data_IF_208918378096
#
_entry.id   IF_208918378096
#
_cell.length_a   1.000
_cell.length_b   1.000
_cell.length_c   1.000
_cell.angle_alpha   90.00
_cell.angle_beta   90.00
_cell.angle_gamma   90.00
#
_symmetry.space_group_name_H-M   'P 1'
#
loop_
_entity.id
_entity.type
_entity.pdbx_description
1 polymer ?
#
# COMPACT_ATOMS: atom_id res chain seq x y z
N UNK A 1 3.29 -8.59 6.14
CA UNK A 1 4.37 -8.85 5.24
C UNK A 1 3.82 -9.17 3.69
N UNK A 2 3.94 -8.19 2.50
CA UNK A 2 3.43 -8.93 1.21
C UNK A 2 4.71 -10.02 0.89
N UNK A 3 3.95 -11.41 0.68
CA UNK A 3 4.78 -12.44 -0.15
C UNK A 3 5.57 -12.04 -1.52
N UNK A 4 6.61 -12.73 -1.43
CA UNK A 4 7.68 -12.51 -2.45
C UNK A 4 7.33 -13.15 -3.59
N UNK A 5 6.59 -13.87 -3.86
CA UNK A 5 5.78 -13.91 -5.13
C UNK A 5 5.11 -13.05 -5.61
N UNK A 6 4.37 -11.69 -4.85
CA UNK A 6 3.77 -10.86 -5.05
C UNK A 6 4.82 -9.79 -5.50
N UNK A 7 5.61 -9.52 -4.89
CA UNK A 7 6.97 -8.66 -5.81
C UNK A 7 7.60 -8.92 -7.11
N UNK A 8 7.88 -10.09 -7.30
CA UNK A 8 8.18 -10.76 -8.25
C UNK A 8 7.31 -10.74 -9.75
N UNK A 9 6.39 -10.55 -9.49
CA UNK A 9 5.20 -10.15 -10.37
C UNK A 9 5.77 -8.86 -11.21
N UNK A 10 6.03 -7.80 -10.47
CA UNK A 10 6.76 -6.71 -11.06
C UNK A 10 7.75 -6.57 -11.71
N UNK A 11 9.23 -7.84 -11.17
CA UNK A 11 10.13 -8.42 -11.99
C UNK A 11 10.08 -9.06 -13.46
N UNK A 12 9.07 -9.91 -13.12
CA UNK A 12 8.29 -10.49 -14.15
C UNK A 12 8.01 -9.64 -15.73
N UNK A 13 7.04 -8.49 -15.01
CA UNK A 13 6.48 -7.26 -15.92
C UNK A 13 7.33 -6.66 -16.89
N UNK A 14 8.63 -6.12 -15.83
CA UNK A 14 9.34 -5.64 -16.59
C UNK A 14 10.50 -6.13 -17.09
N UNK A 15 10.98 -7.12 -16.92
CA UNK A 15 12.19 -8.39 -17.64
C UNK A 15 11.91 -9.61 -17.78
N UNK A 16 10.43 -10.12 -18.55
CA UNK A 16 10.01 -11.31 -18.65
C UNK A 16 11.16 -12.60 -19.27
N UNK A 17 12.20 -11.90 -19.80
CA UNK A 17 13.06 -12.22 -20.36
C UNK A 17 14.83 -12.47 -19.91
N UNK A 18 14.66 -11.56 -18.84
CA UNK A 18 16.06 -10.79 -18.25
C UNK A 18 16.22 -9.47 -18.95
N UNK A 19 17.08 -9.03 -18.10
CA UNK A 19 17.85 -7.54 -18.68
C UNK A 19 18.87 -7.85 -19.89
N UNK A 20 18.82 -8.02 -21.04
CA UNK A 20 19.55 -7.66 -22.54
C UNK A 20 20.03 -6.38 -22.42
N UNK A 21 19.89 -5.29 -22.27
CA UNK A 21 20.99 -4.38 -21.54
C UNK A 21 22.70 -4.55 -20.80
N UNK A 22 21.95 -5.19 -19.20
CA UNK A 22 22.97 -5.66 -18.64
C UNK A 22 23.73 -6.66 -19.07
N UNK A 23 22.68 -7.56 -19.59
CA UNK A 23 23.60 -8.86 -19.59
C UNK A 23 24.48 -8.81 -20.79
N UNK A 24 24.09 -7.63 -21.53
CA UNK A 24 25.40 -7.16 -22.74
C UNK A 24 26.29 -6.30 -22.64
N UNK A 25 26.44 -5.42 -21.92
CA UNK A 25 27.15 -4.56 -21.94
C UNK A 25 27.75 -4.64 -20.44
N UNK A 26 27.16 -5.17 -19.25
CA UNK A 26 27.73 -5.21 -18.03
C UNK A 26 28.73 -5.87 -17.49
N UNK A 27 29.82 -5.88 -17.28
CA UNK A 27 30.75 -7.44 -17.43
C UNK A 27 30.06 -7.90 -15.66
N UNK A 28 30.68 -9.36 -15.86
CA UNK A 28 30.75 -10.12 -14.28
C UNK A 28 31.09 -9.50 -13.12
N UNK A 29 30.52 -8.02 -12.59
CA UNK A 29 30.98 -7.85 -11.52
C UNK A 29 30.09 -7.46 -10.09
N UNK A 30 30.71 -7.30 -9.32
CA UNK A 30 30.49 -6.43 -7.99
C UNK A 30 30.26 -4.74 -8.33
N UNK A 31 29.12 -4.21 -7.41
CA UNK A 31 28.90 -3.19 -7.55
C UNK A 31 28.65 -2.35 -6.38
N UNK A 32 28.63 -1.09 -5.58
CA UNK A 32 27.49 -0.80 -4.21
C UNK A 32 27.34 0.36 -5.13
N UNK A 33 25.86 0.49 -5.19
CA UNK A 33 24.71 1.87 -5.08
C UNK A 33 24.41 2.22 -4.01
N UNK A 34 23.75 3.27 -4.18
CA UNK A 34 22.96 4.15 -2.92
C UNK A 34 21.37 4.03 -3.93
N UNK A 35 20.53 4.47 -2.70
CA UNK A 35 19.20 4.90 -3.24
C UNK A 35 18.79 6.02 -1.68
N UNK A 36 18.57 7.45 -2.82
CA UNK A 36 18.25 8.64 -2.09
C UNK A 36 17.12 9.19 -1.79
N UNK A 37 16.61 9.95 -1.57
CA UNK A 37 15.40 10.43 -1.85
C UNK A 37 15.67 12.06 -2.57
N UNK A 38 14.74 11.90 -3.21
CA UNK A 38 15.12 13.39 -4.22
C UNK A 38 14.10 14.42 -3.63
N UNK A 39 13.19 14.10 -2.96
CA UNK A 39 12.16 14.83 -2.00
C UNK A 39 11.96 14.75 -0.61
N UNK A 40 11.12 15.96 -0.03
CA UNK A 40 10.62 15.56 1.71
C UNK A 40 9.21 14.75 1.51
N UNK A 41 9.27 14.01 2.25
CA UNK A 41 7.86 12.86 2.81
C UNK A 41 7.88 12.32 3.92
N UNK A 42 7.21 11.01 3.43
CA UNK A 42 6.70 9.91 4.01
C UNK A 42 7.52 8.77 3.51
N UNK A 43 8.77 8.35 4.03
CA UNK A 43 9.20 6.95 3.48
C UNK A 43 8.27 5.53 3.24
N UNK A 44 8.24 4.72 2.46
CA UNK A 44 7.31 3.80 2.24
C UNK A 44 7.78 2.65 0.92
N UNK A 45 8.01 1.51 1.50
CA UNK A 45 8.07 0.43 0.60
C UNK A 45 9.70 0.18 0.44
N UNK A 46 10.44 0.28 1.35
CA UNK A 46 11.89 -0.28 1.52
C UNK A 46 11.62 -1.49 1.94
N UNK A 47 11.34 -1.64 3.19
CA UNK A 47 11.03 -3.25 3.32
C UNK A 47 10.79 -4.26 1.96
N UNK A 48 10.06 -3.85 0.91
CA UNK A 48 9.85 -4.55 -0.43
C UNK A 48 11.11 -4.47 -1.20
N UNK A 49 11.50 -3.30 -0.99
CA UNK A 49 12.81 -2.96 -2.07
C UNK A 49 13.92 -3.94 -2.05
N UNK A 50 13.79 -3.92 -0.48
CA UNK A 50 15.22 -4.53 0.48
C UNK A 50 14.92 -6.12 -0.28
N UNK A 51 13.46 -6.42 0.18
CA UNK A 51 13.34 -7.87 -0.26
C UNK A 51 13.16 -8.82 -1.73
N UNK A 52 13.52 -7.56 -2.64
CA UNK A 52 13.31 -7.58 -3.99
C UNK A 52 15.03 -7.60 -3.94
N UNK A 53 15.90 -7.09 -3.70
CA UNK A 53 17.42 -6.93 -3.67
C UNK A 53 18.16 -8.11 -3.39
N UNK A 54 17.67 -8.60 -1.67
CA UNK A 54 18.50 -9.54 -1.49
C UNK A 54 17.84 -10.84 -2.05
N UNK A 55 16.43 -11.23 -2.77
CA UNK A 55 16.38 -12.24 -3.59
C UNK A 55 16.94 -12.48 -4.74
N UNK A 56 17.64 -11.35 -5.44
CA UNK A 56 18.66 -11.03 -6.59
C UNK A 56 20.19 -11.31 -5.84
N UNK A 57 20.44 -11.40 -4.43
CA UNK A 57 22.07 -11.76 -4.18
C UNK A 57 22.32 -10.43 -3.70
N UNK A 58 21.61 -9.32 -3.65
CA UNK A 58 22.19 -8.12 -3.39
C UNK A 58 22.31 -8.09 -1.84
N UNK A 59 22.76 -7.62 -1.11
CA UNK A 59 23.03 -7.16 0.11
C UNK A 59 22.54 -5.62 0.37
N UNK A 60 21.49 -5.75 0.92
CA UNK A 60 21.04 -3.94 1.49
C UNK A 60 21.02 -4.01 3.11
N UNK A 61 21.93 -2.20 3.03
CA UNK A 61 21.93 -1.73 4.11
C UNK A 61 20.64 -0.67 4.32
N UNK A 62 20.00 -1.04 5.47
CA UNK A 62 18.81 0.31 5.38
C UNK A 62 19.35 1.34 6.40
N UNK A 63 18.73 2.88 6.01
CA UNK A 63 19.66 3.75 6.42
C UNK A 63 18.52 4.40 7.56
N UNK A 64 17.38 3.99 7.07
CA UNK A 64 15.90 4.31 7.60
C UNK A 64 14.73 3.53 7.40
N UNK A 65 13.86 3.38 7.80
CA UNK A 65 12.76 2.63 8.22
C UNK A 65 11.24 3.25 7.37
N UNK A 66 10.62 2.75 6.99
CA UNK A 66 9.53 2.84 6.35
C UNK A 66 8.35 3.46 7.06
N UNK A 67 7.37 4.53 6.96
CA UNK A 67 7.02 5.66 7.57
C UNK A 67 7.57 6.72 8.50
N UNK A 68 9.08 6.73 8.23
CA UNK A 68 9.36 8.24 8.94
C UNK A 68 9.55 9.54 7.78
N UNK A 69 9.63 10.63 8.18
CA UNK A 69 9.47 11.59 7.12
C UNK A 69 11.38 11.69 6.85
N UNK A 70 11.56 11.99 5.47
CA UNK A 70 12.73 12.03 5.05
C UNK A 70 13.16 13.18 4.61
N UNK A 71 14.28 13.73 4.01
CA UNK A 71 14.44 15.05 3.34
C UNK A 71 15.50 14.53 2.25
N UNK A 72 15.40 15.59 1.03
CA UNK A 72 16.16 15.44 -0.01
C UNK A 72 17.50 15.16 0.43
N UNK A 73 18.47 14.22 -0.38
CA UNK A 73 19.49 14.24 -0.08
C UNK A 73 19.73 12.82 0.69
N UNK A 74 18.74 12.53 1.86
CA UNK A 74 18.95 11.84 2.55
C UNK A 74 19.44 10.13 2.19
N UNK A 75 20.21 9.52 2.20
CA UNK A 75 20.28 7.97 2.08
C UNK A 75 19.77 6.48 2.72
N UNK A 76 18.56 6.11 1.94
CA UNK A 76 17.65 4.92 2.04
C UNK A 76 18.48 3.95 2.52
N UNK A 77 18.42 3.57 1.37
CA UNK A 77 19.46 1.80 1.05
C UNK A 77 21.06 2.05 0.71
N UNK A 78 21.78 1.57 1.27
CA UNK A 78 23.20 1.06 0.34
C UNK A 78 22.72 -0.30 -0.39
N UNK A 79 23.53 -0.70 -1.17
CA UNK A 79 23.39 -1.62 -1.87
C UNK A 79 25.01 -2.08 -2.20
N UNK A 80 24.97 -3.53 -1.95
CA UNK A 80 26.22 -4.05 -2.02
C UNK A 80 25.84 -5.55 -3.16
N UNK A 81 26.33 -5.74 -3.83
CA UNK A 81 26.21 -7.01 -4.98
C UNK A 81 26.15 -6.91 -6.57
N UNK A 82 26.30 -8.15 -6.95
CA UNK A 82 26.02 -8.31 -8.93
C UNK A 82 25.43 -7.23 -9.24
N UNK A 83 26.20 -6.24 -10.14
CA UNK A 83 26.01 -5.11 -10.91
C UNK A 83 24.34 -5.70 -11.61
N UNK A 84 25.01 -6.73 -12.38
CA UNK A 84 23.61 -6.66 -13.53
C UNK A 84 22.22 -7.19 -12.49
N UNK A 85 22.47 -7.55 -11.11
CA UNK A 85 21.15 -7.92 -10.20
C UNK A 85 20.72 -6.44 -9.74
N UNK A 86 21.80 -5.68 -9.24
CA UNK A 86 21.29 -3.98 -8.82
C UNK A 86 20.47 -3.17 -9.69
N UNK A 87 21.13 -3.63 -11.34
CA UNK A 87 20.19 -3.01 -12.28
C UNK A 87 18.97 -3.77 -12.64
N UNK A 88 19.33 -5.08 -12.53
CA UNK A 88 17.40 -5.62 -12.81
C UNK A 88 16.56 -5.18 -11.94
N UNK A 89 16.80 -4.88 -10.93
CA UNK A 89 15.62 -4.73 -9.56
C UNK A 89 15.54 -3.26 -9.27
N UNK A 90 16.54 -2.19 -9.68
CA UNK A 90 16.66 -0.74 -9.49
C UNK A 90 15.24 -0.34 -10.11
N UNK A 91 14.68 -0.34 -10.84
CA UNK A 91 13.63 0.75 -12.01
C UNK A 91 12.29 -0.27 -11.03
N UNK A 92 12.03 -1.85 -10.71
CA UNK A 92 11.30 -1.63 -10.06
C UNK A 92 10.52 -1.67 -8.48
N UNK A 93 12.24 -1.39 -7.94
CA UNK A 93 12.22 -1.18 -6.30
C UNK A 93 12.11 0.33 -6.37
N UNK A 94 12.36 1.01 -7.21
CA UNK A 94 12.32 2.46 -6.99
C UNK A 94 10.54 3.11 -7.28
N UNK A 95 10.02 2.37 -8.63
CA UNK A 95 8.51 2.15 -8.70
C UNK A 95 8.13 2.39 -7.92
N UNK A 96 8.06 1.18 -6.52
CA UNK A 96 7.50 0.44 -5.43
C UNK A 96 7.80 2.08 -4.30
N UNK A 97 9.03 2.00 -4.18
CA UNK A 97 9.29 3.15 -3.22
C UNK A 97 8.58 4.81 -3.69
N UNK A 98 8.54 4.71 -4.40
CA UNK A 98 7.87 6.38 -5.41
C UNK A 98 6.47 6.11 -5.04
N UNK A 99 5.63 5.15 -5.67
CA UNK A 99 4.10 4.98 -5.24
C UNK A 99 3.48 4.78 -3.95
N UNK A 100 4.49 4.06 -3.05
CA UNK A 100 4.26 4.07 -1.43
C UNK A 100 4.18 5.11 -0.80
N UNK A 101 5.54 6.08 -0.75
CA UNK A 101 6.42 7.18 -0.52
C UNK A 101 4.90 8.41 -0.62
N UNK A 102 4.04 8.39 -1.80
CA UNK A 102 3.76 9.18 -2.03
C UNK A 102 2.56 9.34 -1.74
N UNK A 103 1.81 8.12 -1.44
CA UNK A 103 0.80 7.67 -0.80
C UNK A 103 0.67 8.03 0.72
N UNK A 104 2.18 7.29 1.22
CA UNK A 104 2.04 7.57 2.68
C UNK A 104 2.12 8.92 3.09
N UNK A 105 3.04 9.59 2.14
CA UNK A 105 2.74 11.49 2.54
C UNK A 105 1.83 11.87 2.24
N UNK A 106 0.59 11.84 1.60
CA UNK A 106 -0.59 12.40 1.17
C UNK A 106 -1.57 12.14 2.69
N UNK A 107 -1.70 10.51 2.68
CA UNK A 107 -1.82 10.16 4.03
C UNK A 107 -1.77 10.88 5.48
N UNK A 108 -0.38 11.07 5.63
CA UNK A 108 0.15 11.60 6.64
C UNK A 108 -0.50 13.14 6.64
N UNK A 109 -0.28 14.13 5.28
CA UNK A 109 -1.37 15.43 5.46
C UNK A 109 -2.21 15.05 5.63
N UNK A 110 -3.07 14.55 5.44
CA UNK A 110 -4.28 14.71 5.44
C UNK A 110 -4.82 13.81 7.03
N UNK A 111 -4.30 13.19 7.77
CA UNK A 111 -4.16 12.47 9.27
C UNK A 111 -3.73 13.79 9.81
N UNK A 112 -2.86 14.51 9.84
CA UNK A 112 -2.14 15.69 10.41
C UNK A 112 -3.24 16.90 10.52
N UNK A 113 -4.04 17.14 9.00
CA UNK A 113 -5.00 18.10 8.92
C UNK A 113 -6.28 17.54 9.58
N UNK A 114 -6.64 16.41 9.77
CA UNK A 114 -7.79 16.10 10.81
C UNK A 114 -7.68 16.39 12.06
N UNK A 115 -6.36 15.28 12.19
CA UNK A 115 -6.05 15.57 14.04
C UNK A 115 -5.85 16.87 14.45
N UNK A 116 -5.82 17.90 13.95
CA UNK A 116 -5.67 19.64 14.71
C UNK A 116 -6.94 20.01 14.82
N UNK A 117 -7.88 19.28 13.95
CA UNK A 117 -9.38 19.95 13.97
C UNK A 117 -10.02 18.93 15.18
N UNK A 118 -9.88 17.45 15.03
CA UNK A 118 -10.70 16.40 15.76
C UNK A 118 -9.49 15.31 15.68
N UNK A 119 -9.04 15.29 16.93
CA UNK A 119 -7.47 14.69 17.48
C UNK A 119 -8.38 13.12 17.39
N UNK A 120 -9.95 12.30 17.62
CA UNK A 120 -10.01 11.10 17.75
C UNK A 120 -10.80 10.78 16.32
N UNK A 121 -10.51 11.63 15.22
CA UNK A 121 -11.12 11.24 14.12
C UNK A 121 -10.25 10.26 13.06
N UNK A 122 -10.64 9.46 12.28
CA UNK A 122 -9.26 8.56 11.70
C UNK A 122 -9.87 8.84 10.16
N UNK A 123 -8.76 8.66 9.59
CA UNK A 123 -8.45 8.95 7.83
C UNK A 123 -8.72 7.35 7.13
N UNK A 124 -9.47 7.22 6.71
CA UNK A 124 -9.82 6.13 6.06
C UNK A 124 -9.89 5.72 5.13
N UNK A 125 -9.02 4.48 4.31
CA UNK A 125 -9.17 4.66 2.86
C UNK A 125 -10.04 3.37 2.24
N UNK A 126 -10.35 3.87 1.52
CA UNK A 126 -11.18 3.37 0.18
C UNK A 126 -10.46 2.05 -0.53
N UNK A 127 -11.42 1.14 -1.20
CA UNK A 127 -11.00 -0.04 -2.33
C UNK A 127 -10.42 0.75 -3.45
N UNK A 128 -10.77 1.76 -3.77
CA UNK A 128 -10.03 2.59 -5.03
C UNK A 128 -8.91 2.50 -5.05
N UNK A 129 -8.42 1.31 -5.21
CA UNK A 129 -7.02 1.44 -6.03
C UNK A 129 -6.66 0.90 -6.70
N UNK A 130 -5.38 1.04 -7.45
CA UNK A 130 -5.09 0.80 -8.67
C UNK A 130 -5.16 -1.10 -8.42
N UNK A 131 -5.66 -1.60 -9.82
CA UNK A 131 -5.68 -3.10 -10.21
C UNK A 131 -4.02 -3.52 -9.50
N UNK A 132 -4.13 -5.13 -8.69
CA UNK A 132 -3.13 -5.50 -8.59
C UNK A 132 -1.73 -4.75 -7.35
N UNK A 133 -2.57 -3.14 -6.66
CA UNK A 133 -1.71 -2.74 -5.76
C UNK A 133 -1.91 -2.70 -4.68
N UNK A 134 -3.00 -3.15 -4.22
CA UNK A 134 -3.94 -2.78 -3.31
C UNK A 134 -3.28 -3.04 -2.08
N UNK A 135 -2.18 -4.58 -2.09
CA UNK A 135 -1.60 -4.78 -0.83
C UNK A 135 -0.53 -3.65 -0.70
N UNK A 136 0.09 -2.75 -1.39
CA UNK A 136 1.23 -1.80 -1.34
C UNK A 136 0.66 -1.00 -1.11
N UNK A 137 -0.28 -0.50 -1.18
CA UNK A 137 -1.64 0.92 -1.53
C UNK A 137 -1.98 0.77 0.03
N UNK A 138 -2.72 0.28 0.79
CA UNK A 138 -3.14 -0.10 1.87
C UNK A 138 -1.83 -0.11 2.76
N UNK A 139 -0.61 -0.63 2.75
CA UNK A 139 0.12 -0.49 3.72
C UNK A 139 0.62 0.67 3.37
N UNK A 140 1.17 1.23 2.72
CA UNK A 140 1.12 2.75 2.85
C UNK A 140 0.40 3.76 3.26
N UNK A 141 -0.87 3.25 3.17
CA UNK A 141 -2.01 3.93 4.04
C UNK A 141 -1.85 3.87 5.47
N UNK A 142 -1.54 3.13 6.10
CA UNK A 142 -1.32 2.71 7.07
C UNK A 142 0.03 2.95 7.78
N UNK A 143 1.62 3.13 6.83
CA UNK A 143 2.39 4.13 6.89
C UNK A 143 2.47 5.35 7.00
N UNK A 144 1.70 6.01 6.59
CA UNK A 144 0.98 7.53 6.38
C UNK A 144 0.16 7.75 7.59
N UNK A 145 -0.18 6.52 8.42
CA UNK A 145 -1.14 6.80 9.90
C UNK A 145 -2.50 6.87 9.48
N UNK A 146 -2.77 6.35 8.44
CA UNK A 146 -4.36 6.08 8.36
C UNK A 146 -4.34 4.75 8.46
N UNK A 147 -6.23 4.83 8.42
CA UNK A 147 -6.63 3.14 8.10
C UNK A 147 -6.97 2.70 6.98
N UNK A 148 -6.56 1.25 6.90
CA UNK A 148 -6.66 0.75 5.93
C UNK A 148 -7.84 0.48 5.43
N UNK A 149 -8.90 0.49 6.39
CA UNK A 149 -10.75 -0.06 6.25
C UNK A 149 -10.68 -1.40 5.78
N UNK A 150 -11.48 -1.86 4.92
CA UNK A 150 -11.61 -2.95 4.94
C UNK A 150 -10.93 -3.20 3.44
N UNK A 151 -10.36 -4.33 3.18
CA UNK A 151 -9.26 -4.90 2.07
C UNK A 151 -9.59 -5.22 0.75
N UNK A 152 -10.96 -6.13 1.17
CA UNK A 152 -11.49 -7.08 0.59
C UNK A 152 -13.19 -7.06 0.65
N UNK A 153 -13.36 -7.66 -0.54
CA UNK A 153 -15.32 -7.77 -0.01
C UNK A 153 -15.60 -8.87 0.55
N UNK A 154 -14.58 -9.47 0.99
CA UNK A 154 -14.52 -10.66 2.31
C UNK A 154 -14.35 -10.06 4.03
N UNK A 155 -13.64 -9.46 3.96
CA UNK A 155 -13.48 -9.10 5.29
C UNK A 155 -14.41 -8.62 6.01
N UNK A 156 -15.70 -7.77 5.48
CA UNK A 156 -16.61 -6.82 6.17
C UNK A 156 -17.90 -6.70 5.00
N UNK A 157 -19.09 -7.02 5.78
CA UNK A 157 -20.13 -6.66 5.29
C UNK A 157 -20.14 -4.92 5.17
N UNK A 158 -20.50 -4.50 4.06
CA UNK A 158 -20.70 -2.67 3.03
C UNK A 158 -21.34 -2.86 2.06
N UNK A 159 -22.98 -2.63 3.19
CA UNK A 159 -24.14 -2.46 2.44
C UNK A 159 -23.89 -0.63 1.61
N UNK A 160 -24.60 -0.74 0.57
CA UNK A 160 -24.51 0.47 -0.50
C UNK A 160 -25.59 0.53 -1.06
N UNK A 161 -25.73 1.68 -2.06
CA UNK A 161 -26.30 2.19 -2.88
C UNK A 161 -27.34 0.79 -3.98
N UNK A 162 -26.06 0.62 -4.47
CA UNK A 162 -26.31 -0.70 -5.29
C UNK A 162 -26.97 -1.96 -4.58
N UNK A 163 -26.47 -1.97 -3.01
CA UNK A 163 -27.94 -3.40 -2.83
C UNK A 163 -28.72 -2.59 -2.34
N UNK A 164 -29.02 -1.53 -1.84
CA UNK A 164 -30.48 -0.98 -1.87
C UNK A 164 -31.50 -0.70 -2.78
N UNK A 165 -31.12 -0.61 -3.99
CA UNK A 165 -31.77 -0.73 -5.19
C UNK A 165 -32.41 -1.96 -5.32
N UNK A 166 -31.92 -3.53 -4.81
CA UNK A 166 -32.23 -4.79 -4.66
C UNK A 166 -33.06 -4.88 -3.68
N UNK A 167 -32.44 -4.41 -2.42
CA UNK A 167 -33.19 -5.00 -1.07
C UNK A 167 -33.63 -3.82 -0.04
N UNK A 168 -34.82 -3.66 0.43
CA UNK A 168 -34.50 -2.64 1.68
C UNK A 168 -33.96 -2.32 2.50
N UNK A 169 -33.35 -1.08 2.71
CA UNK A 169 -32.84 -1.36 3.85
C UNK A 169 -32.18 -2.08 4.96
N UNK A 170 -34.05 -2.13 5.99
CA UNK A 170 -33.81 -2.99 7.24
C UNK A 170 -33.70 -3.96 6.92
N UNK A 171 -34.16 -5.00 5.58
CA UNK A 171 -34.49 -5.95 5.28
C UNK A 171 -32.69 -6.15 5.17
N UNK A 172 -31.99 -5.66 4.23
CA UNK A 172 -30.77 -5.86 4.17
C UNK A 172 -29.51 -5.95 5.18
N UNK A 173 -30.31 -5.05 6.19
CA UNK A 173 -29.28 -5.47 7.57
C UNK A 173 -29.58 -6.42 8.60
N UNK A 174 -30.81 -6.82 8.79
CA UNK A 174 -31.56 -7.86 9.17
C UNK A 174 -30.36 -9.10 8.40
N UNK A 175 -30.87 -9.44 7.19
CA UNK A 175 -29.66 -10.49 6.23
C UNK A 175 -28.31 -10.51 7.00
N UNK A 176 -27.97 -9.37 6.85
CA UNK A 176 -26.48 -8.94 7.29
C UNK A 176 -26.16 -10.00 8.66
N UNK A 177 -26.99 -9.14 9.42
CA UNK A 177 -26.54 -9.75 11.02
C UNK A 177 -27.36 -11.22 11.20
N UNK A 178 -28.26 -11.98 10.37
CA UNK A 178 -28.14 -13.87 10.69
C UNK A 178 -27.38 -13.92 9.77
N UNK A 179 -26.69 -13.50 8.59
CA UNK A 179 -26.07 -14.53 7.97
C UNK A 179 -23.99 -14.61 7.88
N UNK A 180 -23.92 -13.31 8.67
CA UNK A 180 -22.19 -13.03 9.26
C UNK A 180 -22.19 -12.21 10.40
N UNK A 181 -22.32 -13.32 11.35
CA UNK A 181 -22.51 -13.54 12.84
C UNK A 181 -20.68 -13.04 13.61
N UNK A 182 -19.79 -13.20 12.29
CA UNK A 182 -18.75 -12.91 12.73
C UNK A 182 -17.93 -11.33 12.40
N UNK A 183 -18.57 -11.38 11.40
CA UNK A 183 -18.19 -9.79 10.95
C UNK A 183 -19.01 -8.39 11.09
N UNK A 184 -17.42 -7.15 10.91
CA UNK A 184 -18.63 -5.97 11.14
C UNK A 184 -19.55 -5.37 10.07
N UNK A 185 -20.32 -4.91 10.44
CA UNK A 185 -21.80 -4.75 9.15
C UNK A 185 -21.73 -3.25 9.56
N UNK A 186 -21.26 -2.51 8.00
CA UNK A 186 -21.34 -0.88 7.77
C UNK A 186 -22.26 -0.57 6.85
N UNK A 187 -23.34 0.38 6.90
CA UNK A 187 -24.22 1.14 5.93
C UNK A 187 -23.88 2.29 5.71
N UNK A 188 -23.82 2.64 3.76
CA UNK A 188 -23.21 3.93 3.85
C UNK A 188 -24.95 4.10 3.52
N UNK A 189 -25.56 5.38 3.96
CA UNK A 189 -26.61 6.08 3.95
C UNK A 189 -25.96 7.83 3.23
N UNK A 190 -27.65 7.88 2.23
CA UNK A 190 -27.59 9.26 2.10
C UNK A 190 -28.37 10.24 3.61
N UNK A 191 -29.22 9.96 3.76
CA UNK A 191 -29.66 10.54 4.90
C UNK A 191 -29.79 10.32 6.68
N UNK A 192 -29.64 11.37 7.35
CA UNK A 192 -29.82 10.98 8.60
C UNK A 192 -30.96 10.07 9.39
N UNK A 193 -32.23 10.16 8.43
CA UNK A 193 -33.29 9.07 8.81
C UNK A 193 -32.88 7.70 8.10
N UNK A 194 -32.02 7.35 7.48
CA UNK A 194 -31.67 6.44 6.20
C UNK A 194 -30.82 5.56 7.90
N UNK A 195 -29.81 6.55 8.41
CA UNK A 195 -28.87 5.89 9.41
C UNK A 195 -29.62 5.55 10.59
N UNK A 196 -30.82 6.59 11.40
CA UNK A 196 -31.34 6.01 12.27
C UNK A 196 -32.10 4.37 12.28
N UNK A 197 -32.78 4.81 10.81
CA UNK A 197 -33.49 3.33 10.04
C UNK A 197 -32.60 2.19 10.09
N UNK A 198 -31.22 2.02 9.85
CA UNK A 198 -30.25 1.49 9.98
C UNK A 198 -29.99 0.63 10.82
N UNK A 199 -29.68 1.42 12.32
CA UNK A 199 -29.46 1.46 13.33
C UNK A 199 -30.26 1.23 14.01
N UNK A 200 -31.64 1.19 14.07
CA UNK A 200 -32.86 0.66 14.49
C UNK A 200 -33.37 -0.95 14.24
N UNK A 201 -32.62 -1.50 13.00
CA UNK A 201 -33.09 -2.89 12.42
C UNK A 201 -31.48 -3.57 12.66
N UNK A 202 -30.55 -2.70 13.60
CA UNK A 202 -30.12 -3.77 14.33
C UNK A 202 -28.67 -3.34 14.77
#
# INVERSE_FOLDING_TARGET
MIPIEDLLRFIREDAPWGDVTSETVVPDIACRAVIRAKDRGTIAGLEEARRLFEHFGVTVREHTVDGRPVAPGETLLELDGPARSVLLVERTALNIIGRMSGIATRTREAVEAVRAAAPDVRVAATRKTAPGLRRLDKKAVVLGGGDPHRYSLSDMVLIKDNHLALVPLPEAVRRAKTESLYRTIEVEVETAEDAVTAAGAG
#
